data_IF_642691828371
#
_entry.id   IF_642691828371
#
_cell.length_a   1.000
_cell.length_b   1.000
_cell.length_c   1.000
_cell.angle_alpha   90.00
_cell.angle_beta   90.00
_cell.angle_gamma   90.00
#
_symmetry.space_group_name_H-M   'P 1'
#
loop_
_entity.id
_entity.type
_entity.pdbx_description
1 polymer ?
#
# COMPACT_ATOMS: atom_id res chain seq x y z
N UNK A 1 -0.19 -35.45 3.21
CA UNK A 1 -0.49 -34.67 4.65
C UNK A 1 -0.36 -33.43 3.53
N UNK A 2 -1.47 -32.52 4.23
CA UNK A 2 -1.22 -31.17 3.79
C UNK A 2 0.01 -30.65 4.38
N UNK A 3 0.75 -30.18 3.42
CA UNK A 3 1.88 -29.02 3.51
C UNK A 3 1.13 -27.92 4.29
N UNK A 4 2.52 -27.53 4.83
CA UNK A 4 2.17 -25.71 5.51
C UNK A 4 1.59 -24.88 4.54
N UNK A 5 0.88 -24.40 5.14
CA UNK A 5 -0.10 -23.02 3.90
C UNK A 5 0.42 -22.53 4.60
N UNK A 6 1.77 -22.01 4.88
CA UNK A 6 2.69 -20.67 5.22
C UNK A 6 3.36 -20.25 4.21
N UNK A 7 3.28 -18.60 4.29
CA UNK A 7 4.12 -18.45 3.27
C UNK A 7 5.09 -16.99 3.80
N UNK A 8 6.50 -16.92 3.63
CA UNK A 8 7.35 -15.83 4.39
C UNK A 8 7.81 -15.46 3.79
N UNK A 9 8.09 -14.13 3.70
CA UNK A 9 8.90 -13.22 3.07
C UNK A 9 10.42 -13.14 3.45
N UNK A 10 11.40 -13.50 2.15
CA UNK A 10 13.09 -13.76 2.37
C UNK A 10 13.67 -12.33 2.17
N UNK A 11 13.00 -11.54 1.58
CA UNK A 11 13.43 -10.31 1.06
C UNK A 11 12.97 -9.61 0.41
N UNK A 12 13.33 -8.39 0.01
CA UNK A 12 12.61 -7.37 -0.47
C UNK A 12 13.52 -6.04 -0.58
N UNK A 13 13.45 -4.84 -1.89
CA UNK A 13 13.56 -3.93 -2.15
C UNK A 13 12.40 -2.88 -2.38
N UNK A 14 12.51 -1.59 -2.40
CA UNK A 14 11.95 0.01 -2.73
C UNK A 14 12.99 0.72 -2.99
N UNK A 15 12.72 0.72 -4.21
CA UNK A 15 13.30 2.51 -4.77
C UNK A 15 12.97 3.69 -4.13
N UNK A 16 13.89 4.64 -4.54
CA UNK A 16 13.54 6.09 -4.22
C UNK A 16 12.59 6.69 -4.49
N UNK A 17 11.46 7.06 -3.77
CA UNK A 17 10.15 7.82 -4.54
C UNK A 17 10.45 9.01 -4.47
N UNK A 18 11.38 9.44 -4.26
CA UNK A 18 12.06 11.03 -4.37
C UNK A 18 11.99 11.43 -6.04
N UNK A 19 12.49 10.05 -6.45
CA UNK A 19 12.82 10.96 -8.05
C UNK A 19 11.97 10.90 -9.04
N UNK A 20 12.43 11.54 -9.94
CA UNK A 20 11.56 11.44 -11.49
C UNK A 20 12.31 10.91 -12.54
N UNK A 21 12.09 9.48 -12.50
CA UNK A 21 12.60 8.58 -13.69
C UNK A 21 12.40 9.12 -15.33
N UNK A 22 11.10 10.05 -15.35
CA UNK A 22 11.43 10.18 -16.42
C UNK A 22 12.45 11.51 -16.64
N UNK A 23 12.48 12.47 -16.11
CA UNK A 23 13.70 13.42 -16.40
C UNK A 23 15.12 12.19 -16.03
N UNK A 24 14.94 11.80 -15.67
CA UNK A 24 16.31 10.93 -15.81
C UNK A 24 16.49 9.60 -16.92
N UNK A 25 15.64 9.86 -17.56
CA UNK A 25 15.38 9.21 -18.85
C UNK A 25 15.19 7.70 -18.91
N UNK A 26 15.20 7.16 -18.07
CA UNK A 26 14.81 6.03 -17.36
C UNK A 26 13.13 5.65 -17.43
N UNK A 27 12.76 4.56 -17.90
CA UNK A 27 11.56 3.66 -18.04
C UNK A 27 10.92 2.53 -17.46
N UNK A 28 10.47 1.87 -17.64
CA UNK A 28 9.81 0.61 -17.47
C UNK A 28 10.74 -0.40 -17.18
N UNK A 29 11.86 -0.54 -18.18
CA UNK A 29 13.11 -1.67 -18.25
C UNK A 29 13.66 -1.04 -17.36
N UNK A 30 13.94 -0.31 -17.14
CA UNK A 30 15.55 0.34 -15.99
C UNK A 30 14.68 -0.09 -15.03
N UNK A 31 13.32 0.77 -14.54
CA UNK A 31 13.12 0.67 -12.99
C UNK A 31 12.89 -0.88 -12.96
N UNK A 32 12.46 -1.93 -13.57
CA UNK A 32 12.24 -3.25 -13.66
C UNK A 32 13.15 -3.63 -13.06
N UNK A 33 14.79 -3.36 -13.87
CA UNK A 33 16.37 -3.80 -13.58
C UNK A 33 16.39 -3.76 -12.28
N UNK A 34 16.09 -2.37 -12.16
CA UNK A 34 16.99 -1.94 -10.37
C UNK A 34 15.49 -2.88 -9.54
N UNK A 35 14.78 -2.88 -9.24
CA UNK A 35 13.94 -3.10 -8.62
C UNK A 35 13.89 -5.04 -8.80
N UNK A 36 14.21 -5.34 -9.80
CA UNK A 36 14.54 -7.38 -9.67
C UNK A 36 15.53 -7.17 -9.33
N UNK A 37 17.11 -6.69 -9.60
CA UNK A 37 18.21 -6.97 -9.10
C UNK A 37 18.65 -6.67 -7.30
N UNK A 38 17.73 -5.81 -7.44
CA UNK A 38 17.81 -5.30 -5.94
C UNK A 38 17.14 -6.33 -4.88
N UNK A 39 15.89 -6.84 -5.15
CA UNK A 39 15.21 -7.85 -4.69
C UNK A 39 15.98 -8.82 -4.20
N UNK A 40 16.44 -9.34 -5.43
CA UNK A 40 17.10 -10.93 -5.43
C UNK A 40 18.30 -10.85 -4.44
N UNK A 41 19.10 -9.24 -4.77
CA UNK A 41 20.12 -9.07 -3.77
C UNK A 41 19.65 -9.50 -2.42
N UNK A 42 18.66 -8.29 -1.97
CA UNK A 42 18.28 -8.49 -0.66
C UNK A 42 17.78 -9.52 0.20
N UNK A 43 17.10 -10.43 -0.76
CA UNK A 43 16.80 -11.99 -0.30
C UNK A 43 17.80 -12.89 -0.56
N UNK A 44 19.03 -12.68 -0.87
CA UNK A 44 19.91 -13.26 -1.31
C UNK A 44 19.66 -15.01 -2.01
N UNK A 45 19.14 -14.75 -3.31
CA UNK A 45 18.57 -15.78 -4.04
C UNK A 45 19.13 -15.57 -5.46
N UNK A 46 19.36 -16.95 -5.99
CA UNK A 46 19.28 -16.74 -7.52
C UNK A 46 18.21 -16.39 -8.13
N UNK A 47 18.28 -15.65 -9.23
CA UNK A 47 16.93 -15.29 -9.99
C UNK A 47 16.51 -17.29 -10.64
N UNK A 48 16.91 -18.24 -11.14
CA UNK A 48 16.72 -18.96 -11.31
C UNK A 48 16.38 -20.01 -10.23
N UNK A 49 16.20 -19.81 -9.15
CA UNK A 49 15.51 -20.29 -8.25
C UNK A 49 13.75 -19.90 -8.08
N UNK A 50 13.76 -18.60 -8.76
CA UNK A 50 12.56 -18.34 -8.91
C UNK A 50 11.14 -18.69 -9.62
N UNK A 51 10.66 -19.82 -9.73
CA UNK A 51 9.33 -20.09 -10.06
C UNK A 51 8.46 -19.54 -10.93
N UNK A 52 7.70 -18.28 -10.33
CA UNK A 52 7.12 -18.13 -10.67
C UNK A 52 7.30 -16.51 -10.51
N UNK A 53 6.66 -15.51 -11.39
CA UNK A 53 6.55 -13.68 -11.10
C UNK A 53 5.33 -13.42 -11.59
N UNK A 54 4.43 -12.40 -10.50
CA UNK A 54 3.61 -11.80 -10.59
C UNK A 54 4.03 -10.11 -10.44
N UNK A 55 3.88 -9.29 -11.65
CA UNK A 55 3.73 -8.12 -11.59
C UNK A 55 2.54 -7.46 -11.19
N UNK A 56 2.77 -6.50 -10.75
CA UNK A 56 1.74 -5.41 -9.90
C UNK A 56 2.09 -4.48 -10.48
N UNK A 57 1.12 -3.67 -11.50
CA UNK A 57 0.74 -2.81 -12.07
C UNK A 57 -0.76 -1.67 -12.71
N UNK A 58 -1.06 -0.77 -12.27
CA UNK A 58 -2.21 -0.50 -12.71
C UNK A 58 -2.27 0.34 -14.07
N UNK A 59 -1.33 1.20 -14.41
CA UNK A 59 -1.79 1.83 -15.80
C UNK A 59 -0.46 2.22 -16.73
N UNK A 60 0.38 1.34 -16.84
CA UNK A 60 1.39 1.39 -17.89
C UNK A 60 0.89 1.68 -18.87
N UNK A 61 0.05 1.41 -19.75
CA UNK A 61 -0.79 1.65 -20.63
C UNK A 61 -0.95 2.96 -21.37
N UNK A 62 -1.18 3.63 -20.14
CA UNK A 62 -2.07 5.00 -20.10
C UNK A 62 -0.89 6.36 -20.11
N UNK A 63 0.43 5.73 -18.91
CA UNK A 63 1.05 6.79 -18.88
C UNK A 63 2.57 6.81 -19.83
N UNK A 64 2.72 5.32 -20.12
CA UNK A 64 4.12 5.30 -20.92
C UNK A 64 4.05 3.99 -22.29
N UNK A 65 2.53 3.70 -22.85
CA UNK A 65 1.83 3.24 -23.46
C UNK A 65 2.42 2.01 -23.70
N UNK A 66 3.16 1.48 -22.75
CA UNK A 66 3.71 -0.31 -22.05
C UNK A 66 3.07 -1.09 -21.65
N UNK A 67 2.08 -2.20 -22.20
CA UNK A 67 1.36 -3.02 -21.95
C UNK A 67 2.59 -4.59 -21.70
N UNK A 68 1.83 -6.00 -21.18
CA UNK A 68 2.29 -6.75 -21.24
C UNK A 68 3.52 -6.76 -20.12
N UNK A 69 3.22 -5.82 -18.85
CA UNK A 69 4.60 -5.73 -18.14
C UNK A 69 4.69 -7.33 -17.74
N UNK A 70 3.96 -8.05 -17.07
CA UNK A 70 4.43 -9.33 -16.95
C UNK A 70 5.26 -10.19 -17.62
N UNK A 71 5.80 -9.77 -18.93
CA UNK A 71 6.90 -10.48 -19.32
C UNK A 71 8.53 -9.16 -18.97
N UNK A 72 7.95 -7.93 -18.27
CA UNK A 72 9.09 -7.47 -17.94
C UNK A 72 10.51 -7.45 -17.27
N UNK A 73 9.93 -8.50 -16.37
CA UNK A 73 11.12 -9.25 -15.14
C UNK A 73 12.10 -9.69 -16.30
N UNK A 74 11.62 -11.12 -17.13
CA UNK A 74 12.27 -11.54 -17.76
C UNK A 74 13.28 -10.60 -19.17
N UNK A 75 12.67 -9.73 -19.25
CA UNK A 75 13.20 -9.04 -20.52
C UNK A 75 14.47 -7.98 -19.90
N UNK A 76 14.35 -7.68 -18.34
CA UNK A 76 15.80 -6.98 -17.80
C UNK A 76 16.64 -8.44 -17.22
N UNK A 77 16.08 -9.51 -16.80
CA UNK A 77 16.97 -10.19 -15.96
C UNK A 77 16.82 -11.68 -16.85
N UNK A 78 17.99 -12.10 -17.34
CA UNK A 78 18.16 -13.27 -18.21
C UNK A 78 17.79 -14.41 -17.36
N UNK A 79 18.09 -14.43 -16.05
CA UNK A 79 18.24 -15.58 -14.75
C UNK A 79 16.52 -16.31 -14.52
N UNK A 80 15.57 -14.99 -15.19
CA UNK A 80 14.30 -15.35 -15.21
C UNK A 80 13.85 -15.37 -16.65
N UNK A 81 14.46 -15.84 -17.78
CA UNK A 81 13.69 -16.52 -18.74
C UNK A 81 13.35 -17.62 -19.08
N UNK A 82 12.11 -18.04 -19.50
CA UNK A 82 11.83 -18.84 -19.49
C UNK A 82 10.72 -18.78 -18.33
N UNK A 83 10.68 -18.34 -17.11
CA UNK A 83 10.00 -17.94 -15.97
C UNK A 83 8.60 -17.68 -15.83
N UNK A 84 7.31 -18.16 -15.65
CA UNK A 84 6.12 -18.20 -15.82
C UNK A 84 5.52 -16.88 -14.85
N UNK A 85 5.13 -16.21 -15.73
CA UNK A 85 4.42 -14.80 -15.36
C UNK A 85 3.23 -13.91 -15.53
N UNK A 86 2.86 -12.91 -14.47
CA UNK A 86 1.74 -12.43 -15.11
C UNK A 86 1.74 -11.31 -14.55
N UNK A 87 0.92 -10.09 -15.07
CA UNK A 87 0.14 -8.70 -14.55
C UNK A 87 -0.74 -8.89 -13.45
N UNK A 88 -0.92 -7.91 -12.62
CA UNK A 88 -2.22 -7.61 -11.74
C UNK A 88 -2.23 -5.96 -12.00
N UNK A 89 -4.16 -6.31 -12.05
CA UNK A 89 -4.37 -5.11 -12.10
C UNK A 89 -5.57 -4.45 -10.64
N UNK A 90 -5.89 -4.08 -10.13
CA UNK A 90 -6.73 -3.61 -9.16
C UNK A 90 -6.36 -2.09 -8.33
N UNK A 91 -6.27 -1.20 -9.24
CA UNK A 91 -6.03 0.32 -9.37
C UNK A 91 -4.90 0.16 -8.31
N UNK A 92 -4.78 1.30 -7.14
CA UNK A 92 -3.70 1.14 -6.19
C UNK A 92 -3.99 -0.13 -5.30
N UNK A 93 -4.35 -1.18 -5.15
CA UNK A 93 -4.40 -2.55 -4.90
C UNK A 93 -3.79 -3.56 -5.90
N UNK A 94 -3.31 -3.10 -6.72
CA UNK A 94 -2.69 -4.39 -7.70
C UNK A 94 -1.24 -5.00 -7.23
N UNK A 95 -0.54 -4.48 -6.54
CA UNK A 95 0.89 -4.53 -5.36
C UNK A 95 0.24 -6.14 -4.51
N UNK A 96 -0.83 -5.53 -4.00
CA UNK A 96 -1.26 -6.64 -2.41
C UNK A 96 -1.94 -7.64 -3.28
N UNK A 97 -2.89 -7.75 -4.61
CA UNK A 97 -3.30 -8.46 -5.42
C UNK A 97 -2.15 -9.43 -6.00
N UNK A 98 -1.07 -8.87 -6.62
CA UNK A 98 -0.03 -9.81 -7.27
C UNK A 98 0.59 -10.47 -6.14
N UNK A 99 0.69 -10.04 -4.97
CA UNK A 99 0.84 -10.58 -3.83
C UNK A 99 -0.07 -12.09 -3.29
N UNK A 100 -1.39 -11.54 -3.32
CA UNK A 100 -2.18 -12.40 -2.95
C UNK A 100 -2.16 -13.68 -3.99
N UNK A 101 -1.92 -13.61 -5.09
CA UNK A 101 -1.46 -14.40 -6.03
C UNK A 101 -0.04 -15.47 -6.28
N UNK A 102 0.55 -15.04 -5.72
CA UNK A 102 1.93 -15.34 -5.45
C UNK A 102 1.58 -16.40 -4.49
N UNK A 103 0.89 -16.10 -3.10
CA UNK A 103 0.54 -16.67 -2.01
C UNK A 103 -0.30 -17.61 -2.50
N UNK A 104 -0.96 -17.55 -3.50
CA UNK A 104 -2.07 -19.00 -3.93
C UNK A 104 -1.10 -19.99 -4.36
N UNK A 105 -0.72 -19.48 -5.86
CA UNK A 105 0.56 -20.29 -6.38
C UNK A 105 1.72 -21.35 -5.04
N UNK A 106 2.29 -20.43 -4.18
CA UNK A 106 3.26 -21.27 -3.35
C UNK A 106 2.15 -21.63 -2.41
N UNK A 107 1.06 -21.43 -1.94
CA UNK A 107 0.11 -22.19 -0.90
C UNK A 107 -0.56 -23.97 -1.54
N UNK A 108 -0.50 -23.59 -2.98
CA UNK A 108 -0.97 -24.51 -4.21
C UNK A 108 0.04 -25.76 -4.25
N UNK A 109 1.66 -25.41 -3.85
CA UNK A 109 2.57 -26.25 -4.05
C UNK A 109 3.12 -26.28 -5.65
N UNK A 110 2.42 -25.28 -6.60
CA UNK A 110 2.65 -24.91 -7.86
C UNK A 110 4.59 -24.72 -7.78
N UNK A 111 4.62 -23.72 -7.01
CA UNK A 111 5.70 -23.30 -7.22
C UNK A 111 6.47 -23.11 -5.97
N UNK A 112 7.63 -23.12 -5.27
CA UNK A 112 8.49 -22.77 -4.22
C UNK A 112 8.88 -21.55 -3.67
N UNK A 113 9.12 -20.80 -4.73
CA UNK A 113 9.55 -19.58 -4.64
C UNK A 113 8.68 -18.41 -5.91
N UNK A 114 8.47 -16.98 -5.21
CA UNK A 114 8.05 -16.39 -6.37
C UNK A 114 8.37 -15.20 -6.17
N UNK A 115 8.61 -13.69 -6.98
CA UNK A 115 9.17 -12.89 -7.46
C UNK A 115 7.89 -12.06 -7.12
N UNK A 116 7.50 -11.08 -6.64
CA UNK A 116 6.52 -9.94 -6.77
C UNK A 116 7.14 -8.71 -6.81
N UNK A 117 6.86 -8.10 -7.84
CA UNK A 117 7.34 -6.84 -8.31
C UNK A 117 6.07 -5.78 -9.13
N UNK A 118 5.83 -4.57 -8.05
CA UNK A 118 5.12 -3.71 -8.08
C UNK A 118 5.73 -2.59 -8.61
N UNK A 119 5.63 -2.06 -9.73
CA UNK A 119 5.99 -0.88 -10.39
C UNK A 119 5.09 0.28 -11.42
N UNK A 120 5.07 1.55 -10.89
CA UNK A 120 4.67 2.18 -11.93
C UNK A 120 5.24 4.04 -12.10
N UNK A 121 5.44 4.24 -13.23
CA UNK A 121 5.68 5.31 -13.80
C UNK A 121 4.25 6.59 -14.16
N UNK A 122 4.30 8.02 -13.20
CA UNK A 122 3.00 8.14 -12.89
C UNK A 122 3.81 9.61 -13.32
N UNK A 123 4.88 10.11 -13.53
CA UNK A 123 5.51 11.44 -13.92
C UNK A 123 5.80 11.72 -15.30
N UNK A 124 5.08 11.14 -16.25
CA UNK A 124 5.66 10.79 -17.25
C UNK A 124 4.63 12.02 -18.31
N UNK A 125 3.71 12.48 -17.90
CA UNK A 125 2.54 13.60 -18.25
C UNK A 125 2.79 14.62 -17.17
N UNK A 126 2.37 15.54 -18.03
CA UNK A 126 1.67 16.97 -16.85
C UNK A 126 0.54 16.42 -16.08
N UNK A 127 0.55 16.92 -14.43
CA UNK A 127 -0.59 16.84 -13.45
C UNK A 127 -2.23 16.36 -13.81
N UNK A 128 -2.34 17.14 -14.71
CA UNK A 128 -3.64 16.91 -14.79
C UNK A 128 -4.46 15.90 -15.72
N UNK A 129 -3.22 15.62 -16.45
CA UNK A 129 -3.55 14.48 -17.41
C UNK A 129 -2.92 13.23 -16.60
N UNK A 130 -2.10 13.30 -15.73
CA UNK A 130 -2.08 12.00 -14.69
C UNK A 130 -3.16 11.77 -14.02
N UNK A 131 -3.71 13.03 -13.30
CA UNK A 131 -4.85 12.34 -12.68
C UNK A 131 -6.04 12.11 -13.72
N UNK A 132 -6.35 12.66 -14.88
CA UNK A 132 -7.33 11.47 -15.99
C UNK A 132 -6.99 10.54 -16.15
N UNK A 133 -5.75 9.92 -15.98
CA UNK A 133 -5.17 8.59 -16.51
C UNK A 133 -5.55 7.82 -15.18
N UNK A 134 -5.33 8.40 -13.90
CA UNK A 134 -5.84 7.74 -12.69
C UNK A 134 -7.16 7.58 -12.42
N UNK A 135 -8.34 8.27 -13.18
CA UNK A 135 -9.06 8.47 -13.13
C UNK A 135 -9.85 6.97 -13.96
N UNK A 136 -9.68 6.29 -14.76
CA UNK A 136 -9.97 5.55 -15.68
C UNK A 136 -10.26 4.59 -14.54
N UNK A 137 -9.28 4.26 -13.12
CA UNK A 137 -10.21 2.87 -12.21
C UNK A 137 -10.96 3.35 -11.79
N UNK A 138 -12.10 4.75 -11.58
CA UNK A 138 -13.34 4.54 -11.43
C UNK A 138 -14.38 4.46 -12.82
N UNK A 139 -15.84 3.89 -12.36
CA UNK A 139 -16.70 3.84 -13.09
C UNK A 139 -16.77 4.73 -14.15
N UNK A 140 -15.93 4.54 -15.08
CA UNK A 140 -16.11 5.74 -16.12
C UNK A 140 -17.18 6.24 -16.85
N UNK A 141 -17.72 7.64 -16.96
CA UNK A 141 -18.90 7.72 -17.58
C UNK A 141 -20.38 7.79 -16.57
N UNK A 142 -20.36 7.42 -14.93
CA UNK A 142 -20.89 7.46 -14.13
C UNK A 142 -20.31 7.92 -12.33
N UNK A 143 -19.08 8.55 -12.44
CA UNK A 143 -18.82 9.12 -10.96
C UNK A 143 -17.57 10.06 -11.96
N UNK A 144 -17.71 10.99 -11.08
CA UNK A 144 -16.99 12.24 -11.42
C UNK A 144 -16.91 13.24 -12.40
N UNK A 145 -18.32 13.73 -12.74
CA UNK A 145 -18.83 13.95 -14.01
C UNK A 145 -17.91 15.62 -13.85
N UNK A 146 -18.18 15.72 -12.96
CA UNK A 146 -17.79 17.71 -12.65
C UNK A 146 -16.91 18.17 -11.78
N UNK A 147 -16.35 16.72 -11.16
CA UNK A 147 -14.40 17.14 -10.38
C UNK A 147 -13.52 17.36 -11.73
N UNK A 148 -12.78 18.28 -11.09
CA UNK A 148 -11.50 18.08 -11.81
C UNK A 148 -10.43 17.71 -11.58
N UNK A 149 -10.64 16.49 -10.54
CA UNK A 149 -9.22 15.74 -9.52
C UNK A 149 -10.89 14.73 -9.12
N UNK A 150 -10.94 13.57 -10.10
CA UNK A 150 -11.75 12.64 -9.51
C UNK A 150 -11.54 11.92 -7.91
N UNK A 151 -10.42 11.73 -8.13
CA UNK A 151 -9.95 10.28 -6.86
C UNK A 151 -10.19 11.65 -5.37
N UNK A 152 -9.66 13.33 -4.97
CA UNK A 152 -10.07 13.67 -4.01
C UNK A 152 -11.03 14.22 -4.29
N UNK A 153 -12.29 14.30 -4.78
CA UNK A 153 -13.50 14.65 -5.22
C UNK A 153 -14.69 13.33 -4.50
N UNK A 154 -13.70 12.20 -4.56
CA UNK A 154 -14.70 11.08 -4.06
C UNK A 154 -14.38 10.98 -2.88
N UNK A 155 -12.93 11.05 -2.57
CA UNK A 155 -12.74 11.14 -0.87
C UNK A 155 -13.16 12.31 -0.08
N UNK A 156 -13.13 13.81 -0.93
CA UNK A 156 -14.09 14.36 0.21
C UNK A 156 -15.75 13.53 0.27
N UNK A 157 -15.85 12.95 -0.89
CA UNK A 157 -17.29 12.48 -0.02
C UNK A 157 -17.52 11.37 0.51
N UNK A 158 -16.32 10.75 0.78
CA UNK A 158 -16.31 9.69 1.97
C UNK A 158 -16.13 10.45 3.33
N UNK A 159 -15.22 11.52 3.06
CA UNK A 159 -15.52 12.41 4.33
C UNK A 159 -16.75 13.17 4.68
N UNK A 160 -18.11 13.61 3.40
CA UNK A 160 -18.71 14.14 3.88
C UNK A 160 -20.12 13.15 4.44
N UNK A 161 -20.05 11.89 4.03
CA UNK A 161 -20.37 10.75 4.81
C UNK A 161 -20.49 10.74 5.96
N UNK A 162 -19.01 10.38 6.13
CA UNK A 162 -18.22 9.83 7.73
C UNK A 162 -19.37 11.57 8.62
N UNK A 163 -18.94 12.59 8.40
CA UNK A 163 -19.14 14.32 9.00
C UNK A 163 -21.20 13.79 8.79
N UNK A 164 -21.89 14.00 8.04
CA UNK A 164 -22.94 13.31 7.78
C UNK A 164 -23.95 12.27 8.83
N UNK A 165 -22.31 11.27 9.53
CA UNK A 165 -23.22 10.33 10.33
C UNK A 165 -22.59 10.51 11.87
N UNK A 166 -21.77 10.95 11.82
CA UNK A 166 -21.02 11.23 13.46
C UNK A 166 -20.34 12.62 13.62
N UNK A 167 -20.27 13.33 12.74
CA UNK A 167 -19.70 14.46 13.06
C UNK A 167 -18.37 14.81 12.24
N UNK A 168 -17.85 15.15 11.67
CA UNK A 168 -16.16 15.26 11.36
C UNK A 168 -15.67 17.03 11.71
N UNK A 169 -14.80 17.25 12.43
CA UNK A 169 -14.00 18.43 12.21
C UNK A 169 -12.73 18.34 11.48
N UNK A 170 -12.67 19.06 10.13
CA UNK A 170 -11.41 18.88 9.56
C UNK A 170 -10.23 19.32 10.29
N UNK A 171 -10.40 19.23 11.17
CA UNK A 171 -8.97 19.88 12.10
C UNK A 171 -8.23 18.58 12.40
N UNK A 172 -9.31 17.44 12.33
CA UNK A 172 -8.50 16.50 12.29
C UNK A 172 -7.97 15.32 11.47
N UNK A 173 -8.51 16.19 9.99
CA UNK A 173 -8.02 15.74 8.90
C UNK A 173 -6.58 15.78 8.86
N UNK A 174 -6.43 17.37 8.92
CA UNK A 174 -4.98 18.14 9.65
C UNK A 174 -3.64 17.94 9.97
N UNK A 175 -4.15 17.35 11.16
CA UNK A 175 -3.24 16.66 11.64
C UNK A 175 -2.51 15.79 11.24
N UNK A 176 -3.49 14.34 10.57
CA UNK A 176 -3.13 13.17 9.79
C UNK A 176 -1.35 13.64 9.22
N UNK A 177 -1.52 14.41 7.96
CA UNK A 177 -0.66 15.00 6.76
C UNK A 177 0.55 15.30 7.59
N UNK A 178 0.83 16.03 8.48
CA UNK A 178 1.69 16.86 9.25
C UNK A 178 2.56 15.64 9.93
N UNK A 179 1.80 14.58 10.79
CA UNK A 179 2.18 13.36 11.65
C UNK A 179 3.02 12.24 10.08
N UNK A 180 2.54 12.21 9.19
CA UNK A 180 2.64 11.58 8.00
C UNK A 180 4.28 11.96 7.41
N UNK A 181 4.45 13.35 6.91
CA UNK A 181 5.20 13.88 6.73
C UNK A 181 6.64 13.84 7.96
N UNK A 182 6.13 14.16 8.85
CA UNK A 182 7.23 13.77 10.38
C UNK A 182 7.81 12.39 9.76
N UNK A 183 7.29 11.42 10.23
CA UNK A 183 7.31 10.01 9.81
C UNK A 183 8.17 9.92 7.91
N UNK A 184 7.93 10.21 6.72
CA UNK A 184 8.59 10.39 5.78
C UNK A 184 10.02 11.01 6.08
N UNK A 185 9.89 11.95 6.58
CA UNK A 185 11.90 12.24 7.11
C UNK A 185 12.59 11.31 7.96
N UNK A 186 12.05 10.10 8.40
CA UNK A 186 12.59 8.93 8.86
C UNK A 186 13.08 8.25 7.77
N UNK A 187 12.30 7.69 6.58
CA UNK A 187 12.47 6.92 5.70
C UNK A 187 13.27 7.69 4.74
N UNK A 188 14.60 7.19 4.54
CA UNK A 188 15.34 7.22 3.51
C UNK A 188 14.79 7.01 2.33
N UNK A 189 13.91 6.19 1.84
CA UNK A 189 13.11 6.08 0.85
C UNK A 189 11.94 7.07 0.53
N UNK A 190 11.51 8.04 1.50
CA UNK A 190 9.89 8.57 1.15
C UNK A 190 10.50 9.52 0.21
N UNK A 191 9.59 10.11 -0.45
CA UNK A 191 9.17 11.23 -1.74
C UNK A 191 9.46 12.30 -1.23
N UNK A 192 8.62 12.70 0.04
CA UNK A 192 8.84 13.84 0.53
C UNK A 192 9.70 14.40 2.04
N UNK A 193 10.74 13.41 2.23
CA UNK A 193 11.95 13.38 2.66
C UNK A 193 12.84 14.85 3.56
N UNK A 194 12.60 15.51 2.07
CA UNK A 194 13.25 16.64 1.86
C UNK A 194 12.74 17.45 1.67
N UNK A 195 11.22 17.68 1.90
CA UNK A 195 9.94 18.52 1.05
C UNK A 195 10.33 19.63 2.57
N UNK A 196 10.18 20.67 2.57
CA UNK A 196 9.61 21.84 3.10
C UNK A 196 8.27 22.00 3.23
N UNK A 197 7.64 21.44 4.11
CA UNK A 197 6.25 21.78 4.58
C UNK A 197 5.77 22.81 5.66
N UNK A 198 4.77 23.49 5.51
CA UNK A 198 4.25 24.02 6.82
C UNK A 198 4.17 23.51 8.03
N UNK A 199 4.36 24.64 9.03
CA UNK A 199 4.03 24.04 10.32
C UNK A 199 3.77 25.16 11.06
N UNK A 200 2.59 24.93 11.50
CA UNK A 200 1.15 24.10 11.28
C UNK A 200 1.24 23.80 9.79
N UNK A 201 0.35 22.73 9.25
CA UNK A 201 -0.43 23.21 8.11
C UNK A 201 -1.98 23.76 8.24
N UNK A 202 -2.17 24.76 7.88
CA UNK A 202 -3.10 25.25 8.10
C UNK A 202 -4.33 25.58 6.65
N UNK A 203 -5.40 26.34 7.29
CA UNK A 203 -6.55 26.30 5.71
C UNK A 203 -6.20 27.56 5.12
N UNK A 204 -5.19 27.90 5.09
CA UNK A 204 -4.57 29.22 4.12
C UNK A 204 -4.57 28.78 2.65
N UNK A 205 -5.39 29.42 1.87
CA UNK A 205 -5.27 28.95 0.58
C UNK A 205 -4.20 29.41 -0.51
N UNK A 206 -3.42 30.27 0.08
CA UNK A 206 -2.12 30.79 -0.81
C UNK A 206 -0.94 29.52 -0.37
N UNK A 207 -0.88 28.79 0.75
CA UNK A 207 -0.10 27.58 1.08
C UNK A 207 -0.76 26.48 0.78
N UNK A 208 -2.05 26.17 1.52
CA UNK A 208 -2.23 25.08 1.16
C UNK A 208 -3.74 25.30 0.79
N UNK A 209 -3.90 25.63 -0.81
CA UNK A 209 -5.29 25.76 -1.21
C UNK A 209 -6.09 24.19 -1.66
N UNK A 210 -7.41 24.43 -1.73
CA UNK A 210 -8.16 23.57 -1.73
C UNK A 210 -8.19 22.46 -3.45
N UNK A 211 -8.29 21.20 -3.27
CA UNK A 211 -8.06 20.54 -4.18
C UNK A 211 -9.94 20.26 -4.96
N UNK A 212 -10.15 19.66 -3.85
CA UNK A 212 -11.99 19.03 -4.39
C UNK A 212 -12.28 19.11 -3.04
N UNK A 213 -13.97 19.52 -2.83
CA UNK A 213 -14.23 19.61 -2.13
C UNK A 213 -13.94 20.40 -0.89
N UNK A 214 -13.84 19.44 0.34
CA UNK A 214 -13.09 20.34 1.92
C UNK A 214 -11.62 19.31 1.48
N UNK A 215 -10.96 18.69 0.80
CA UNK A 215 -9.72 18.23 0.71
C UNK A 215 -8.70 19.37 0.39
N UNK A 216 -7.82 19.49 0.78
CA UNK A 216 -6.57 20.44 0.37
C UNK A 216 -5.57 19.59 0.03
N UNK A 217 -4.36 20.36 -1.32
CA UNK A 217 -3.22 20.13 -1.26
C UNK A 217 -2.50 19.31 -0.28
N UNK A 218 -2.11 19.13 0.96
CA UNK A 218 -1.60 18.55 1.87
C UNK A 218 -2.76 17.08 2.33
N UNK A 219 -3.62 16.92 1.95
CA UNK A 219 -4.53 15.77 2.12
C UNK A 219 -4.19 14.89 1.55
N UNK A 220 -3.40 15.09 0.08
CA UNK A 220 -3.40 14.43 -0.84
C UNK A 220 -2.10 14.06 -1.24
N UNK A 221 -1.48 12.71 -1.50
CA UNK A 221 -0.96 12.02 -1.76
C UNK A 221 -0.34 12.35 -3.17
N UNK A 222 1.32 12.53 -3.81
CA UNK A 222 1.66 12.93 -4.54
C UNK A 222 2.26 12.03 -6.23
N UNK A 223 1.87 12.26 -7.09
CA UNK A 223 2.23 11.57 -8.45
C UNK A 223 3.65 11.20 -8.13
N UNK A 224 4.11 10.11 -8.31
CA UNK A 224 5.51 9.22 -8.08
C UNK A 224 5.64 8.45 -8.79
N UNK A 225 6.88 8.36 -9.28
CA UNK A 225 7.54 7.49 -10.16
C UNK A 225 8.21 6.46 -8.80
N UNK A 226 8.33 4.65 -9.07
CA UNK A 226 9.05 3.98 -8.22
C UNK A 226 8.51 2.55 -8.49
N UNK A 227 9.09 1.83 -7.89
CA UNK A 227 8.98 0.26 -7.25
C UNK A 227 9.04 -0.30 -6.35
N UNK A 228 8.67 -1.69 -6.29
CA UNK A 228 9.01 -2.54 -5.15
C UNK A 228 8.87 -3.87 -5.09
N UNK A 229 9.74 -4.41 -5.00
CA UNK A 229 9.78 -6.05 -4.94
C UNK A 229 9.74 -7.13 -3.62
N UNK A 230 9.27 -8.36 -3.44
CA UNK A 230 9.56 -9.05 -2.86
C UNK A 230 10.05 -10.27 -3.08
N UNK A 231 10.61 -10.92 -2.69
CA UNK A 231 10.79 -13.02 -2.86
C UNK A 231 9.60 -13.36 -1.35
N UNK A 232 9.13 -14.26 -2.12
CA UNK A 232 7.96 -14.97 -1.16
C UNK A 232 8.47 -16.46 -1.08
N UNK A 233 7.78 -17.26 -0.42
CA UNK A 233 8.48 -18.33 -0.56
C UNK A 233 7.45 -19.41 0.59
N UNK A 234 7.38 -20.25 0.27
CA UNK A 234 7.38 -21.78 1.47
C UNK A 234 8.06 -22.70 2.30
N UNK A 235 7.37 -23.50 2.72
CA UNK A 235 7.90 -24.01 3.50
C UNK A 235 8.80 -25.30 2.39
N UNK A 236 8.39 -25.58 1.72
CA UNK A 236 9.41 -26.66 0.75
C UNK A 236 11.01 -25.85 0.84
N UNK A 237 11.04 -24.27 0.05
CA UNK A 237 11.94 -24.21 -0.47
C UNK A 237 12.78 -24.08 0.65
N UNK A 238 12.13 -23.55 2.25
CA UNK A 238 13.26 -23.25 3.14
C UNK A 238 13.76 -24.84 3.87
N UNK A 239 12.62 -25.82 3.56
CA UNK A 239 13.24 -27.23 3.93
C UNK A 239 14.66 -27.29 2.91
N UNK A 240 14.64 -27.13 1.22
CA UNK A 240 15.80 -26.86 0.77
C UNK A 240 17.14 -25.99 0.78
N UNK A 241 16.60 -24.97 1.26
CA UNK A 241 17.29 -23.93 2.04
C UNK A 241 17.76 -23.36 3.35
N UNK A 242 18.37 -24.30 3.95
CA UNK A 242 18.45 -24.38 5.52
C UNK A 242 18.96 -23.10 6.38
N UNK A 243 19.63 -22.57 5.11
CA UNK A 243 20.86 -21.02 5.24
C UNK A 243 19.96 -19.75 4.94
N UNK A 244 18.53 -20.15 4.58
CA UNK A 244 17.51 -18.81 4.21
C UNK A 244 17.09 -18.49 5.37
N UNK A 245 17.30 -16.70 5.18
CA UNK A 245 16.65 -16.36 6.50
C UNK A 245 15.24 -15.11 6.60
N UNK A 246 14.27 -15.74 6.37
CA UNK A 246 13.24 -14.74 6.24
C UNK A 246 13.24 -13.84 7.22
N UNK A 247 12.52 -13.00 6.62
CA UNK A 247 12.41 -11.64 7.16
C UNK A 247 11.14 -11.05 7.92
N UNK A 248 9.89 -12.11 7.34
CA UNK A 248 8.86 -11.98 8.15
C UNK A 248 7.75 -13.25 7.95
N UNK A 249 6.83 -13.62 8.27
CA UNK A 249 5.83 -14.66 7.77
C UNK A 249 4.57 -14.18 7.64
N UNK A 250 3.86 -14.25 6.47
CA UNK A 250 2.05 -13.72 6.10
C UNK A 250 1.28 -14.53 6.91
N UNK A 251 1.17 -14.19 8.00
CA UNK A 251 0.04 -15.29 8.80
C UNK A 251 -1.50 -14.93 8.37
N UNK A 252 -1.86 -13.62 8.00
CA UNK A 252 -3.44 -13.13 8.25
C UNK A 252 -3.82 -12.56 6.26
N UNK A 253 -4.41 -12.54 5.96
CA UNK A 253 -5.23 -11.99 4.65
C UNK A 253 -6.30 -11.48 4.88
N UNK A 254 -6.76 -10.73 4.26
CA UNK A 254 -8.36 -10.44 3.66
C UNK A 254 -8.37 -9.50 2.52
N UNK A 255 -9.45 -10.21 1.52
CA UNK A 255 -9.41 -9.42 0.51
C UNK A 255 -11.00 -9.34 0.31
N UNK A 256 -11.35 -8.20 -0.11
CA UNK A 256 -12.99 -7.76 -0.32
C UNK A 256 -12.74 -7.18 -1.77
N UNK A 257 -13.50 -7.44 -2.89
CA UNK A 257 -13.98 -6.76 -3.89
C UNK A 257 -15.63 -6.68 -3.87
N UNK A 258 -15.60 -4.75 -4.09
CA UNK A 258 -17.21 -4.51 -4.00
C UNK A 258 -17.37 -3.82 -5.62
N UNK A 259 -18.53 -3.52 -5.63
CA UNK A 259 -18.75 -2.44 -7.42
C UNK A 259 -17.93 -1.45 -6.86
N UNK A 260 -17.76 -0.90 -8.43
CA UNK A 260 -16.75 0.57 -8.35
C UNK A 260 -17.77 1.61 -8.01
N UNK A 261 -18.83 1.83 -7.94
CA UNK A 261 -19.74 3.27 -7.79
C UNK A 261 -19.61 3.35 -6.33
N UNK A 262 -19.16 4.28 -5.63
CA UNK A 262 -18.35 4.76 -4.53
C UNK A 262 -20.15 5.22 -3.98
N UNK A 263 -21.10 5.63 -4.67
CA UNK A 263 -23.18 5.53 -3.85
C UNK A 263 -23.35 4.52 -3.77
N UNK A 264 -23.14 3.89 -4.55
CA UNK A 264 -23.61 2.48 -4.19
C UNK A 264 -22.84 1.22 -3.29
N UNK A 265 -21.65 1.80 -2.47
CA UNK A 265 -21.29 1.41 -1.52
C UNK A 265 -21.91 2.13 -0.21
N UNK A 266 -22.30 3.32 -0.65
CA UNK A 266 -22.80 4.25 0.54
C UNK A 266 -23.78 4.13 1.27
N UNK A 267 -24.78 3.70 0.09
CA UNK A 267 -25.85 3.22 -0.26
C UNK A 267 -26.51 1.91 0.56
N UNK A 268 -25.69 1.38 0.48
CA UNK A 268 -25.64 -0.36 0.66
C UNK A 268 -25.22 -0.49 2.50
N UNK A 269 -24.30 0.63 3.14
CA UNK A 269 -23.48 0.57 3.82
C UNK A 269 -24.52 2.03 5.14
N UNK A 270 -25.61 2.30 4.63
CA UNK A 270 -26.22 3.08 5.06
C UNK A 270 -26.78 2.72 6.56
N UNK A 271 -27.39 1.86 6.87
CA UNK A 271 -27.56 1.35 8.14
C UNK A 271 -26.88 0.54 9.10
N UNK A 272 -25.19 0.17 8.09
CA UNK A 272 -24.09 -0.07 9.05
C UNK A 272 -23.20 0.53 9.74
N UNK A 273 -22.78 0.08 11.14
CA UNK A 273 -22.24 1.30 11.75
C UNK A 273 -21.09 2.00 11.08
N UNK A 274 -20.22 0.86 10.31
CA UNK A 274 -19.30 1.63 9.34
C UNK A 274 -19.34 1.81 7.91
N UNK A 275 -18.76 3.28 7.81
CA UNK A 275 -19.18 3.63 6.46
C UNK A 275 -18.88 2.97 5.33
N UNK A 276 -17.74 2.42 5.42
CA UNK A 276 -17.52 1.07 4.13
C UNK A 276 -17.19 -0.21 5.11
N UNK A 277 -18.21 -0.94 5.16
CA UNK A 277 -18.07 -2.13 5.97
C UNK A 277 -17.13 -3.38 5.63
N UNK A 278 -16.74 -3.42 4.01
CA UNK A 278 -16.49 -4.35 3.33
C UNK A 278 -14.62 -4.02 3.97
N UNK A 279 -14.41 -2.73 4.34
CA UNK A 279 -13.20 -2.44 4.53
C UNK A 279 -12.97 -2.93 6.13
N UNK A 280 -13.84 -3.16 6.81
CA UNK A 280 -13.78 -3.57 8.47
C UNK A 280 -13.71 -5.30 8.44
N UNK A 281 -14.75 -5.57 7.06
CA UNK A 281 -14.17 -7.16 7.17
C UNK A 281 -12.85 -8.07 6.40
N UNK A 282 -12.51 -6.82 5.86
CA UNK A 282 -11.19 -7.48 5.31
C UNK A 282 -9.71 -7.25 6.59
N UNK A 283 -10.13 -6.53 7.12
CA UNK A 283 -9.21 -6.42 8.71
C UNK A 283 -9.30 -7.80 9.27
N UNK A 284 -10.97 -8.32 9.84
CA UNK A 284 -11.32 -9.19 10.38
C UNK A 284 -10.94 -10.40 9.86
N UNK A 285 -11.11 -10.52 8.55
CA UNK A 285 -10.98 -12.02 7.77
C UNK A 285 -9.10 -11.99 7.76
N UNK A 286 -8.15 -11.26 8.16
CA UNK A 286 -6.82 -10.79 8.07
C UNK A 286 -6.74 -11.42 9.23
N UNK A 287 -6.91 -10.74 10.28
CA UNK A 287 -7.04 -10.91 11.86
C UNK A 287 -7.06 -12.34 12.30
N UNK A 288 -8.45 -12.32 11.63
CA UNK A 288 -8.75 -13.85 12.05
C UNK A 288 -8.17 -15.17 11.63
N UNK A 289 -7.49 -15.20 10.10
CA UNK A 289 -6.98 -16.15 9.59
C UNK A 289 -5.02 -16.16 10.17
N UNK A 290 -4.45 -15.13 11.00
CA UNK A 290 -3.60 -14.41 11.95
C UNK A 290 -3.91 -15.49 13.42
N UNK A 291 -4.64 -15.43 13.61
CA UNK A 291 -5.47 -15.99 15.13
C UNK A 291 -5.20 -14.95 15.80
N UNK A 292 -5.05 -13.49 15.54
CA UNK A 292 -4.69 -12.25 16.13
C UNK A 292 -5.85 -11.22 16.51
N UNK A 293 -5.86 -10.82 17.77
CA UNK A 293 -6.78 -9.60 17.48
C UNK A 293 -5.93 -8.43 17.35
N UNK A 294 -6.52 -7.11 17.53
CA UNK A 294 -6.15 -5.74 17.39
C UNK A 294 -4.49 -5.69 18.36
N UNK A 295 -5.17 -5.93 19.63
CA UNK A 295 -4.50 -5.55 20.87
C UNK A 295 -3.02 -6.60 20.53
N UNK A 296 -2.66 -7.32 19.50
CA UNK A 296 -1.51 -8.47 19.40
C UNK A 296 -0.80 -7.49 18.12
N UNK A 297 -1.32 -6.53 17.76
CA UNK A 297 -0.92 -6.01 16.62
C UNK A 297 0.23 -4.60 16.91
N UNK A 298 1.47 -4.33 16.51
CA UNK A 298 2.18 -3.62 17.14
C UNK A 298 2.37 -1.75 15.93
N UNK A 299 1.61 -1.79 14.93
CA UNK A 299 1.30 -1.11 14.20
C UNK A 299 0.37 -1.14 12.99
N UNK A 300 0.60 -0.61 11.94
CA UNK A 300 -0.22 -0.72 10.60
C UNK A 300 0.01 -0.09 9.56
N UNK A 301 0.53 -0.15 8.18
CA UNK A 301 0.37 0.60 7.11
C UNK A 301 -0.61 0.65 6.47
N UNK A 302 -1.47 1.94 6.01
CA UNK A 302 -2.54 1.76 5.77
C UNK A 302 -2.90 2.71 4.51
N UNK A 303 -3.59 2.64 4.12
CA UNK A 303 -3.72 3.71 2.68
C UNK A 303 -3.92 4.81 2.87
N UNK A 304 -3.51 6.06 2.65
CA UNK A 304 -3.92 7.72 3.37
C UNK A 304 -3.10 8.16 1.49
N UNK A 305 -3.85 7.16 0.64
CA UNK A 305 -4.07 8.27 -0.77
C UNK A 305 -4.84 10.31 -0.12
N UNK A 306 -5.37 9.85 0.78
CA UNK A 306 -6.28 11.29 1.38
C UNK A 306 -6.46 10.76 2.45
N UNK A 307 -6.10 12.13 3.50
CA UNK A 307 -5.94 12.27 4.77
C UNK A 307 -7.98 11.50 5.01
N UNK A 308 -8.68 11.75 4.54
CA UNK A 308 -10.13 10.41 4.54
C UNK A 308 -9.66 9.34 5.12
N UNK A 309 -8.98 8.51 3.85
CA UNK A 309 -8.59 7.67 4.18
C UNK A 309 -7.91 7.14 5.44
N UNK A 310 -6.86 7.41 5.91
CA UNK A 310 -6.54 7.24 7.08
C UNK A 310 -7.70 7.48 8.36
N UNK A 311 -8.08 8.28 8.37
CA UNK A 311 -8.75 8.91 9.63
C UNK A 311 -10.01 7.54 9.51
N UNK A 312 -10.51 7.36 8.40
CA UNK A 312 -11.56 6.25 8.19
C UNK A 312 -10.80 4.72 8.83
N UNK A 313 -9.56 4.54 8.21
CA UNK A 313 -8.92 3.52 8.60
C UNK A 313 -8.47 3.32 10.47
N UNK A 314 -8.59 4.39 11.12
CA UNK A 314 -8.44 4.49 12.48
C UNK A 314 -10.10 3.49 13.24
N UNK A 315 -10.93 3.79 12.53
CA UNK A 315 -11.99 3.18 13.35
C UNK A 315 -12.32 1.52 12.53
N UNK A 316 -12.01 1.63 11.08
CA UNK A 316 -12.04 0.78 10.32
C UNK A 316 -11.44 -1.05 10.92
N UNK A 317 -9.89 -0.11 11.23
CA UNK A 317 -9.48 -1.57 12.03
C UNK A 317 -9.89 -1.78 13.75
N UNK A 318 -10.25 -0.58 14.28
CA UNK A 318 -10.84 -1.04 15.16
C UNK A 318 -10.14 -0.43 16.72
N UNK A 319 -9.52 0.58 16.13
CA UNK A 319 -8.73 1.17 17.33
C UNK A 319 -9.41 2.07 18.04
N UNK A 320 -10.84 2.66 17.43
CA UNK A 320 -11.54 3.39 18.11
C UNK A 320 -13.01 2.69 17.81
N UNK A 321 -13.95 2.84 18.41
CA UNK A 321 -15.72 3.17 18.38
C UNK A 321 -15.95 3.47 16.63
N UNK A 322 -16.95 2.98 16.06
CA UNK A 322 -17.77 3.54 14.89
C UNK A 322 -17.84 4.97 15.35
N UNK A 323 -17.09 5.93 14.27
CA UNK A 323 -17.00 7.39 14.17
C UNK A 323 -16.72 8.01 15.53
N UNK A 324 -15.77 7.38 16.07
CA UNK A 324 -14.87 8.21 16.61
C UNK A 324 -13.43 7.76 16.91
N UNK A 325 -12.54 8.06 15.13
CA UNK A 325 -11.28 8.30 14.85
C UNK A 325 -10.87 9.55 15.44
N UNK A 326 -11.31 10.53 15.73
CA UNK A 326 -10.95 11.45 16.23
C UNK A 326 -10.57 11.47 17.85
N UNK A 327 -10.72 10.38 18.40
CA UNK A 327 -10.18 10.33 19.94
C UNK A 327 -8.88 9.54 19.94
N UNK A 328 -8.65 8.59 18.61
CA UNK A 328 -7.14 8.11 18.77
C UNK A 328 -5.88 9.87 18.27
N UNK A 329 -6.84 10.68 17.18
CA UNK A 329 -6.03 11.81 16.97
C UNK A 329 -5.36 12.56 17.80
N UNK A 330 -6.71 12.81 18.79
CA UNK A 330 -6.20 13.78 20.15
C UNK A 330 -5.45 13.06 21.36
N UNK A 331 -5.71 11.83 20.91
CA UNK A 331 -4.99 11.33 22.02
C UNK A 331 -3.20 11.05 21.64
N UNK A 332 -3.31 10.89 20.52
CA UNK A 332 -1.93 10.69 20.09
C UNK A 332 -1.72 9.40 19.73
N UNK A 333 -2.60 8.13 19.90
CA UNK A 333 -2.45 6.75 19.91
C UNK A 333 -1.84 6.00 18.60
N UNK A 334 -2.12 6.86 17.41
CA UNK A 334 -1.69 6.22 15.88
C UNK A 334 -0.06 7.17 15.92
N UNK A 335 0.74 7.51 16.54
CA UNK A 335 1.51 8.20 16.69
C UNK A 335 2.75 6.95 17.16
N UNK A 336 4.26 7.30 16.54
CA UNK A 336 5.35 6.40 16.95
C UNK A 336 5.35 6.07 18.46
N UNK A 337 5.86 5.24 18.99
CA UNK A 337 6.15 4.88 20.43
C UNK A 337 4.84 5.09 21.46
N UNK A 338 3.35 4.95 20.37
CA UNK A 338 1.75 4.98 21.00
C UNK A 338 1.42 3.57 20.74
N UNK A 339 0.04 3.72 21.06
CA UNK A 339 -1.06 2.55 20.96
C UNK A 339 -0.99 1.48 19.89
N UNK A 340 -1.18 2.27 18.31
CA UNK A 340 -1.16 1.56 17.65
C UNK A 340 -0.77 2.47 16.20
N UNK A 341 0.97 2.73 15.81
CA UNK A 341 1.29 3.37 15.21
C UNK A 341 0.88 3.07 14.03
N UNK A 342 0.58 4.48 13.04
CA UNK A 342 0.10 4.03 11.75
C UNK A 342 0.91 5.09 11.04
N UNK A 343 0.76 4.53 9.81
CA UNK A 343 1.83 5.03 8.71
C UNK A 343 3.81 5.42 9.02
N UNK A 344 4.44 4.72 9.83
CA UNK A 344 5.17 5.06 10.58
C UNK A 344 6.33 4.90 9.31
N UNK A 345 6.17 4.44 8.14
CA UNK A 345 6.78 4.67 6.64
C UNK A 345 6.94 6.03 6.50
N UNK A 346 5.90 6.57 6.79
CA UNK A 346 5.13 8.32 5.87
C UNK A 346 3.68 8.28 5.33
N UNK A 347 3.52 6.74 5.09
CA UNK A 347 2.41 6.44 4.76
C UNK A 347 2.80 6.85 2.97
N UNK A 348 1.21 6.64 2.33
CA UNK A 348 1.45 7.53 1.03
C UNK A 348 1.13 9.07 0.35
N UNK A 349 1.07 9.59 1.52
CA UNK A 349 1.11 11.28 1.55
C UNK A 349 2.37 11.56 1.87
N UNK A 350 3.26 10.89 3.06
CA UNK A 350 4.78 11.19 2.68
C UNK A 350 5.58 10.62 2.42
N UNK A 351 5.34 8.80 1.79
CA UNK A 351 6.30 8.14 1.33
C UNK A 351 6.18 8.27 -0.11
N UNK A 352 5.37 8.23 -0.50
CA UNK A 352 5.01 8.68 -1.78
C UNK A 352 3.82 7.34 -2.53
N UNK A 353 3.24 7.65 -3.47
CA UNK A 353 2.16 6.22 -3.91
C UNK A 353 2.17 6.20 -5.43
N UNK A 354 3.45 5.39 -5.95
CA UNK A 354 3.59 4.03 -7.02
C UNK A 354 2.64 3.72 -7.26
N UNK A 355 1.52 3.40 -7.80
CA UNK A 355 0.08 2.90 -7.54
C UNK A 355 0.29 1.17 -7.72
N UNK A 356 0.84 0.94 -8.60
CA UNK A 356 1.34 -0.45 -8.79
C UNK A 356 2.23 -0.82 -7.33
N UNK A 357 3.34 -0.41 -7.48
CA UNK A 357 3.93 -0.61 -6.27
C UNK A 357 3.74 -0.48 -4.39
N UNK A 358 2.38 0.18 -4.39
CA UNK A 358 2.23 1.08 -2.90
C UNK A 358 2.00 -0.68 -2.26
N UNK A 359 1.24 -1.60 -2.55
CA UNK A 359 0.94 -2.53 -2.00
C UNK A 359 2.05 -3.52 -1.50
N UNK A 360 2.76 -3.52 -2.61
CA UNK A 360 4.10 -4.50 -2.49
C UNK A 360 5.12 -4.06 -1.41
N UNK A 361 4.94 -2.74 -1.29
CA UNK A 361 5.98 -1.75 -0.54
C UNK A 361 5.33 -2.01 0.77
N UNK A 362 4.46 -1.02 1.52
CA UNK A 362 3.38 -1.29 2.56
C UNK A 362 3.74 -3.03 3.24
N UNK A 363 3.80 -3.80 2.18
CA UNK A 363 3.95 -5.25 2.72
C UNK A 363 5.73 -5.52 3.31
N UNK A 364 6.75 -4.51 2.60
CA UNK A 364 7.84 -4.37 2.41
C UNK A 364 8.41 -3.77 3.51
N UNK A 365 7.22 -2.73 3.89
CA UNK A 365 7.41 -1.78 5.55
C UNK A 365 6.89 -2.52 6.57
N UNK A 366 5.95 -3.09 6.63
CA UNK A 366 5.28 -5.07 7.38
C UNK A 366 6.75 -5.34 8.42
N UNK A 367 7.17 -5.97 7.10
CA UNK A 367 8.35 -7.20 6.91
C UNK A 367 9.83 -6.10 7.78
N UNK A 368 10.16 -5.34 7.82
CA UNK A 368 10.91 -4.59 8.25
C UNK A 368 10.83 -4.63 9.42
N UNK A 369 9.53 -3.79 9.69
CA UNK A 369 9.13 -3.36 10.75
C UNK A 369 9.38 -4.91 12.24
N UNK A 370 8.55 -6.11 11.39
CA UNK A 370 8.79 -7.29 12.71
C UNK A 370 10.26 -8.07 12.26
N UNK A 371 10.95 -7.52 11.48
CA UNK A 371 12.70 -7.93 11.85
C UNK A 371 13.30 -7.08 12.51
N UNK A 372 13.11 -5.82 12.64
CA UNK A 372 13.87 -4.56 13.30
C UNK A 372 14.49 -3.72 12.16
N UNK A 373 14.49 -4.24 11.34
CA UNK A 373 14.95 -3.92 10.01
C UNK A 373 14.80 -1.99 9.07
N UNK A 374 13.72 -1.51 10.34
CA UNK A 374 12.88 -0.24 9.43
C UNK A 374 14.04 1.00 10.10
N UNK A 375 14.68 1.09 10.98
CA UNK A 375 15.87 1.89 10.40
C UNK A 375 15.29 3.24 11.52
N UNK A 376 15.27 4.60 10.84
CA UNK A 376 14.69 5.29 12.00
C UNK A 376 13.49 5.61 12.07
N UNK A 377 12.36 4.79 11.02
CA UNK A 377 10.92 4.96 11.91
C UNK A 377 10.70 3.25 12.14
N UNK A 378 11.45 2.34 12.64
CA UNK A 378 11.21 1.34 13.63
C UNK A 378 10.18 1.81 14.61
N UNK A 379 9.03 0.52 14.84
CA UNK A 379 8.26 0.91 15.71
C UNK A 379 8.59 -0.34 16.91
N UNK A 380 9.40 0.31 17.81
CA UNK A 380 10.25 -0.69 19.31
C UNK A 380 9.69 -1.80 19.26
N UNK A 381 10.12 -3.05 19.03
CA UNK A 381 9.90 -4.13 19.66
C UNK A 381 8.78 -5.46 18.77
N UNK A 382 8.29 -4.42 17.43
CA UNK A 382 7.37 -5.19 16.66
C UNK A 382 7.80 -6.31 16.86
N UNK A 383 6.98 -7.30 16.36
CA UNK A 383 6.75 -8.20 16.17
C UNK A 383 5.26 -8.63 15.29
N UNK A 384 4.47 -8.21 15.45
CA UNK A 384 3.35 -8.15 14.40
C UNK A 384 2.47 -6.98 13.98
N UNK A 385 2.75 -6.75 12.60
CA UNK A 385 2.49 -5.74 11.94
C UNK A 385 1.61 -5.50 10.83
N UNK A 386 0.68 -4.88 10.51
CA UNK A 386 -0.20 -4.94 9.74
C UNK A 386 -0.22 -3.95 8.55
N UNK A 387 -0.80 -4.59 7.33
CA UNK A 387 -1.40 -3.83 6.12
C UNK A 387 -2.78 -3.52 6.22
N UNK A 388 -3.08 -2.49 5.14
CA UNK A 388 -4.55 -2.42 4.96
C UNK A 388 -4.66 -1.15 3.19
N UNK A 389 -4.51 -1.92 2.18
CA UNK A 389 -4.40 -1.23 1.02
C UNK A 389 -5.81 -1.78 -0.27
N UNK A 390 -6.30 -0.06 -0.43
CA UNK A 390 -7.25 -0.13 -1.26
C UNK A 390 -6.87 0.61 -2.75
N UNK A 391 -7.88 -0.20 -3.51
CA UNK A 391 -8.06 -0.16 -4.69
C UNK A 391 -9.32 0.61 -5.53
N UNK A 392 -8.80 2.35 -6.10
CA UNK A 392 -10.39 3.25 -6.50
C UNK A 392 -10.73 3.75 -5.16
N UNK A 393 -12.38 3.62 -5.15
CA UNK A 393 -12.30 4.13 -4.06
C UNK A 393 -13.61 2.98 -3.27
N UNK A 394 -12.00 2.07 -2.42
CA UNK A 394 -12.24 0.71 -1.84
C UNK A 394 -12.80 -0.22 -2.45
N UNK A 395 -13.22 -0.13 -4.20
CA UNK A 395 -13.60 -1.08 -4.89
C UNK A 395 -12.93 -2.37 -4.34
N UNK A 396 -11.72 -2.35 -4.27
CA UNK A 396 -10.55 -3.64 -3.82
C UNK A 396 -10.17 -3.47 -2.68
N UNK A 397 -10.46 -4.05 -1.49
CA UNK A 397 -9.16 -3.74 -0.21
C UNK A 397 -8.35 -5.52 0.28
N UNK A 398 -7.77 -5.02 0.16
CA UNK A 398 -6.86 -5.92 0.91
C UNK A 398 -5.87 -5.42 2.37
N UNK A 399 -5.88 -6.60 3.08
CA UNK A 399 -5.16 -6.68 4.49
C UNK A 399 -4.34 -7.70 4.58
N UNK A 400 -3.33 -7.24 5.15
CA UNK A 400 -2.52 -8.27 5.64
C UNK A 400 -1.91 -8.32 7.06
N UNK A 401 -1.68 -9.28 7.63
CA UNK A 401 -0.57 -9.36 9.13
C UNK A 401 0.38 -10.34 8.92
N UNK A 402 1.82 -9.98 9.17
CA UNK A 402 2.71 -10.33 9.28
C UNK A 402 3.31 -10.38 10.52
N UNK A 403 3.75 -11.29 10.55
CA UNK A 403 4.56 -11.62 11.97
C UNK A 403 6.16 -12.33 11.82
N UNK A 404 6.71 -11.94 13.05
CA UNK A 404 8.08 -11.86 13.30
C UNK A 404 8.42 -13.51 13.47
N UNK A 405 9.79 -13.77 12.37
CA UNK A 405 10.15 -15.28 12.22
C UNK A 405 10.97 -15.44 13.67
N UNK A 406 10.82 -16.67 14.08
CA UNK A 406 11.71 -17.29 15.16
C UNK A 406 12.85 -17.44 14.79
N UNK A 407 14.09 -16.24 15.45
CA UNK A 407 15.34 -16.00 15.19
C UNK A 407 15.52 -14.24 14.12
N UNK A 408 14.62 -13.78 14.53
CA UNK A 408 14.15 -12.16 14.33
C UNK A 408 14.29 -11.48 15.18
#
# INVERSE_FOLDING_TARGET
MAGSTDVWILGGYQSDFARNLTKEGRDFAALTAEVVDATLTAATIDAAAIGVVHVGNAFGEMFARQGHLGAMPATVCDGLWDTPASRHEAACASGSVAVLSAMADLRSGAYDAALVVGIELEKTVPGDTAAQHLGAAAWTGHEGADARYLWPAMFAQVADEYDRRYGLDDAHLRAIAPLNFANARRNPNAQTRDWTVPDPITDDDATNPITEGRLRRFDCSQMTDGGAGLVLVNEAFLGDHPDARPIGRIDGWGHRTVGLGLRQKLDRADRDPYVLPHVRAAVLDALRRAKRSLDDVDGFEVHDCFTPSEYLAIDHLGLTGPGESWKAIENGEIEIGDRLPINPSGGLIGGGHPVGASGVRMLLDAAKQVSGAAGDYQVEDARTFGTLNFGGSTATTVSFVVTATEGS
#
